data_IF_190247379256
#
_entry.id   IF_190247379256
#
_cell.length_a   1.000
_cell.length_b   1.000
_cell.length_c   1.000
_cell.angle_alpha   90.00
_cell.angle_beta   90.00
_cell.angle_gamma   90.00
#
_symmetry.space_group_name_H-M   'P 1'
#
loop_
_entity.id
_entity.type
_entity.pdbx_description
1 polymer ?
#
# COMPACT_ATOMS: atom_id res chain seq x y z
N UNK A 1 25.90 6.65 15.11
CA UNK A 1 26.89 5.71 15.40
C UNK A 1 26.54 4.38 15.45
N UNK A 2 26.65 2.62 14.66
CA UNK A 2 26.58 1.24 15.15
C UNK A 2 26.69 0.74 14.16
N UNK A 3 26.82 1.66 12.67
CA UNK A 3 27.21 0.75 11.64
C UNK A 3 28.17 -0.42 11.35
N UNK A 4 29.42 -0.23 12.46
CA UNK A 4 30.70 -1.83 12.17
C UNK A 4 30.12 -2.65 13.24
N UNK A 5 29.03 -2.18 14.30
CA UNK A 5 28.33 -3.13 14.92
C UNK A 5 27.59 -4.27 13.97
N UNK A 6 26.31 -3.28 13.08
CA UNK A 6 25.81 -3.84 12.28
C UNK A 6 26.24 -4.36 11.45
N UNK A 7 27.37 -4.45 10.91
CA UNK A 7 27.81 -5.35 9.62
C UNK A 7 28.31 -6.29 10.40
N UNK A 8 29.20 -6.18 11.31
CA UNK A 8 29.22 -7.44 12.15
C UNK A 8 28.53 -8.73 11.82
N UNK A 9 26.98 -8.24 12.89
CA UNK A 9 26.39 -8.35 13.11
C UNK A 9 25.15 -9.00 11.47
N UNK A 10 25.30 -8.28 10.84
CA UNK A 10 24.93 -8.43 9.08
C UNK A 10 25.50 -10.14 8.97
N UNK A 11 27.15 -9.76 8.89
CA UNK A 11 27.94 -10.54 8.01
C UNK A 11 27.80 -12.04 9.03
N UNK A 12 27.47 -12.27 10.08
CA UNK A 12 27.58 -13.37 10.95
C UNK A 12 26.62 -14.24 10.67
N UNK A 13 25.23 -13.12 9.99
CA UNK A 13 23.95 -13.81 9.83
C UNK A 13 24.05 -14.13 8.82
N UNK A 14 24.14 -13.70 7.59
CA UNK A 14 24.73 -13.68 6.23
C UNK A 14 24.99 -15.13 6.00
N UNK A 15 26.68 -15.41 7.08
CA UNK A 15 27.19 -16.61 6.57
C UNK A 15 26.08 -17.77 6.68
N UNK A 16 25.50 -17.72 8.26
CA UNK A 16 24.16 -18.60 8.21
C UNK A 16 23.04 -19.05 7.32
N UNK A 17 23.04 -18.45 6.88
CA UNK A 17 21.85 -18.55 5.15
C UNK A 17 21.77 -19.51 4.89
N UNK A 18 21.21 -20.23 4.28
CA UNK A 18 21.15 -21.51 3.40
C UNK A 18 21.81 -20.43 1.81
N UNK A 19 22.74 -21.71 1.26
CA UNK A 19 22.69 -21.54 -0.10
C UNK A 19 21.62 -20.63 -1.07
N UNK A 20 20.59 -21.34 -0.93
CA UNK A 20 19.22 -20.97 -1.86
C UNK A 20 18.72 -19.24 -1.37
N UNK A 21 18.58 -19.36 0.07
CA UNK A 21 18.40 -17.73 0.53
C UNK A 21 19.61 -16.83 0.11
N UNK A 22 21.20 -17.01 -0.03
CA UNK A 22 22.06 -15.98 -0.68
C UNK A 22 21.85 -15.80 -1.46
N UNK A 23 21.61 -16.89 -2.50
CA UNK A 23 21.14 -16.60 -4.27
C UNK A 23 19.94 -15.96 -4.22
N UNK A 24 19.25 -15.72 -3.77
CA UNK A 24 17.63 -15.27 -3.78
C UNK A 24 18.37 -13.52 -3.82
N UNK A 25 18.96 -13.19 -2.79
CA UNK A 25 19.45 -11.98 -1.74
C UNK A 25 20.28 -11.23 -3.37
N UNK A 26 21.33 -12.21 -3.71
CA UNK A 26 22.10 -11.74 -4.66
C UNK A 26 21.27 -11.50 -5.86
N UNK A 27 20.28 -11.54 -6.43
CA UNK A 27 19.60 -11.29 -7.22
C UNK A 27 18.63 -9.78 -7.02
N UNK A 28 18.74 -9.58 -6.08
CA UNK A 28 17.82 -8.44 -5.57
C UNK A 28 19.08 -7.14 -5.27
N UNK A 29 20.47 -7.63 -5.60
CA UNK A 29 21.78 -6.80 -5.13
C UNK A 29 21.69 -6.49 -3.98
N UNK A 30 21.34 -7.66 -2.71
CA UNK A 30 21.02 -7.41 -0.95
C UNK A 30 22.30 -8.24 -0.58
N UNK A 31 22.98 -9.04 -1.51
CA UNK A 31 24.24 -9.74 -0.66
C UNK A 31 25.40 -8.63 0.21
N UNK A 32 25.62 -7.52 -0.27
CA UNK A 32 26.21 -5.80 -0.22
C UNK A 32 25.44 -5.42 1.35
N UNK A 33 25.98 -5.39 2.57
CA UNK A 33 25.45 -4.86 3.48
C UNK A 33 24.97 -3.50 3.18
N UNK A 34 25.99 -2.40 2.53
CA UNK A 34 25.04 -1.29 2.16
C UNK A 34 23.91 -1.14 1.69
N UNK A 35 23.65 -1.60 0.55
CA UNK A 35 22.61 -2.22 -0.38
C UNK A 35 21.43 -2.21 0.36
N UNK A 36 21.47 -3.68 0.77
CA UNK A 36 20.88 -4.44 2.06
C UNK A 36 20.15 -3.07 2.91
N UNK A 37 20.92 -2.72 3.83
CA UNK A 37 20.41 -1.32 4.43
C UNK A 37 19.83 -0.61 4.26
N UNK A 38 20.01 -0.14 3.00
CA UNK A 38 19.53 1.14 2.41
C UNK A 38 18.09 1.23 2.04
N UNK A 39 17.88 -0.41 1.29
CA UNK A 39 16.73 -0.68 1.01
C UNK A 39 15.70 -1.64 1.90
N UNK A 40 16.23 -2.38 2.74
CA UNK A 40 15.08 -3.00 3.44
C UNK A 40 14.99 -1.96 4.74
N UNK A 41 16.10 -1.51 5.45
CA UNK A 41 15.59 -0.38 6.91
C UNK A 41 15.70 1.06 6.24
N UNK A 42 16.37 1.35 6.00
CA UNK A 42 16.18 3.17 5.39
C UNK A 42 14.91 3.43 4.34
N UNK A 43 14.70 2.86 3.81
CA UNK A 43 13.61 2.72 2.29
C UNK A 43 12.32 2.34 3.03
N UNK A 44 12.50 1.10 3.99
CA UNK A 44 11.18 0.08 4.40
C UNK A 44 10.79 -0.74 3.59
N UNK A 45 11.61 -0.95 2.03
CA UNK A 45 10.84 -1.39 0.85
C UNK A 45 10.45 -2.94 1.50
N UNK A 46 9.19 -3.26 1.00
CA UNK A 46 8.70 -4.68 1.79
C UNK A 46 9.39 -5.20 -0.06
N UNK A 47 10.20 -5.41 -0.10
CA UNK A 47 10.82 -6.92 -0.78
C UNK A 47 9.98 -8.10 -0.94
N UNK A 48 9.83 -8.63 -1.91
CA UNK A 48 8.27 -9.38 -2.02
C UNK A 48 9.56 -10.79 -2.68
N UNK A 49 10.41 -11.15 -1.59
CA UNK A 49 11.45 -12.60 -2.07
C UNK A 49 10.59 -13.65 -2.66
N UNK A 50 9.40 -14.21 -2.95
CA UNK A 50 8.51 -15.22 -3.41
C UNK A 50 8.19 -14.86 -5.06
N UNK A 51 8.67 -13.38 -5.35
CA UNK A 51 8.51 -13.12 -6.55
C UNK A 51 9.53 -14.10 -7.19
N UNK A 52 10.63 -14.19 -6.59
CA UNK A 52 11.39 -14.97 -7.70
C UNK A 52 11.38 -16.00 -7.67
N UNK A 53 11.75 -16.89 -8.80
CA UNK A 53 11.38 -18.54 -9.02
C UNK A 53 12.07 -19.30 -8.07
N UNK A 54 12.84 -19.28 -7.61
CA UNK A 54 14.05 -20.21 -6.70
C UNK A 54 13.59 -19.33 -5.38
N UNK A 55 12.57 -18.66 -4.69
CA UNK A 55 12.54 -18.22 -3.74
C UNK A 55 11.45 -19.57 -3.56
N UNK A 56 11.69 -20.36 -2.89
CA UNK A 56 10.59 -21.66 -1.95
C UNK A 56 9.93 -21.16 -0.71
N UNK A 57 9.05 -21.30 0.02
CA UNK A 57 8.54 -21.02 1.04
C UNK A 57 9.21 -21.02 2.22
N UNK A 58 10.14 -22.08 2.24
CA UNK A 58 11.24 -22.12 3.16
C UNK A 58 12.78 -21.25 3.15
N UNK A 59 12.32 -20.59 1.93
CA UNK A 59 14.03 -19.57 1.29
C UNK A 59 13.40 -18.50 1.86
N UNK A 60 11.62 -18.28 1.21
CA UNK A 60 10.85 -16.88 2.03
C UNK A 60 11.42 -16.79 3.17
N UNK A 61 10.74 -18.00 4.75
CA UNK A 61 10.61 -18.04 5.81
C UNK A 61 12.22 -17.46 6.05
N UNK A 62 12.91 -18.16 5.91
CA UNK A 62 14.34 -18.03 6.10
C UNK A 62 15.08 -16.83 6.40
N UNK A 63 14.71 -15.55 4.90
CA UNK A 63 15.02 -14.42 4.53
C UNK A 63 13.74 -13.17 5.35
N UNK A 64 12.60 -13.68 5.75
CA UNK A 64 11.61 -13.15 6.30
C UNK A 64 12.57 -13.02 8.05
N UNK A 65 12.98 -14.17 8.14
CA UNK A 65 13.46 -14.15 9.95
C UNK A 65 14.38 -13.38 9.89
N UNK A 66 15.57 -13.34 9.03
CA UNK A 66 16.93 -12.53 9.08
C UNK A 66 16.72 -11.29 8.58
N UNK A 67 15.51 -10.87 7.59
CA UNK A 67 15.45 -9.24 8.04
C UNK A 67 14.67 -8.80 9.25
N UNK A 68 13.48 -9.37 9.60
CA UNK A 68 13.30 -9.30 10.45
C UNK A 68 14.60 -8.97 11.75
N UNK A 69 14.72 -9.85 12.49
CA UNK A 69 16.36 -10.00 13.18
C UNK A 69 16.78 -8.67 13.07
N UNK A 70 17.31 -8.49 11.84
CA UNK A 70 18.12 -7.28 11.58
C UNK A 70 17.23 -5.98 12.26
N UNK A 71 16.02 -5.93 11.64
CA UNK A 71 15.65 -4.63 11.98
C UNK A 71 15.15 -4.60 13.75
N UNK A 72 15.08 -6.07 14.09
CA UNK A 72 15.15 -5.24 15.86
C UNK A 72 16.60 -5.36 16.15
N UNK A 73 17.75 -5.85 15.93
CA UNK A 73 18.75 -5.32 16.48
C UNK A 73 19.33 -4.00 15.81
N UNK A 74 18.57 -3.33 15.20
CA UNK A 74 18.90 -1.61 13.78
C UNK A 74 18.52 -1.21 15.54
N UNK A 75 16.97 -1.17 15.52
CA UNK A 75 16.09 -0.67 16.64
C UNK A 75 16.94 -0.46 18.05
N UNK A 76 17.23 -1.62 18.61
CA UNK A 76 18.27 -1.79 19.58
C UNK A 76 19.60 -0.96 19.87
N UNK A 77 20.03 -0.92 19.05
CA UNK A 77 21.51 0.03 18.47
C UNK A 77 20.90 1.41 18.62
N UNK A 78 19.64 2.03 17.54
CA UNK A 78 19.71 3.05 17.70
C UNK A 78 18.90 3.52 19.18
N UNK A 79 17.93 2.84 19.52
CA UNK A 79 18.06 3.24 20.92
C UNK A 79 19.07 3.62 21.94
N UNK A 80 20.03 2.79 21.90
CA UNK A 80 21.28 2.69 22.57
C UNK A 80 22.14 3.91 21.68
N UNK A 81 22.13 4.56 21.13
CA UNK A 81 22.49 5.73 19.89
C UNK A 81 21.61 6.72 20.51
N UNK A 82 20.83 6.93 20.94
CA UNK A 82 19.78 7.70 21.29
C UNK A 82 19.92 8.66 22.25
N UNK A 83 21.37 8.37 23.15
CA UNK A 83 21.65 8.96 24.16
C UNK A 83 22.79 10.20 23.84
N UNK A 84 23.21 10.17 22.46
CA UNK A 84 23.79 11.30 22.02
C UNK A 84 22.60 12.02 21.37
N UNK A 85 23.42 13.44 21.83
CA UNK A 85 22.88 14.57 21.10
C UNK A 85 22.20 14.35 19.29
N UNK A 86 20.90 13.99 19.24
CA UNK A 86 20.66 14.66 17.78
C UNK A 86 21.13 15.76 17.64
N UNK A 87 21.66 16.56 16.50
CA UNK A 87 21.88 17.33 15.64
C UNK A 87 20.49 17.89 15.46
N UNK A 88 20.07 19.12 16.81
CA UNK A 88 18.82 19.67 16.73
C UNK A 88 19.32 21.21 15.58
N UNK A 89 18.99 20.82 14.11
CA UNK A 89 18.54 21.75 13.39
C UNK A 89 17.49 22.67 13.73
N UNK A 90 17.06 24.28 13.81
CA UNK A 90 16.50 25.01 14.09
C UNK A 90 15.66 25.15 12.81
N UNK A 91 14.52 25.26 12.52
CA UNK A 91 13.58 25.07 11.78
C UNK A 91 14.04 26.28 10.67
N UNK A 92 14.42 27.09 10.42
CA UNK A 92 14.86 27.85 9.99
C UNK A 92 16.16 27.50 9.10
N UNK A 93 17.21 26.97 9.93
CA UNK A 93 17.90 26.02 8.87
C UNK A 93 17.88 24.99 8.21
N UNK A 94 16.50 24.30 8.38
CA UNK A 94 15.44 23.14 7.67
C UNK A 94 15.16 24.08 6.45
N UNK A 95 14.07 25.42 6.68
CA UNK A 95 13.30 26.04 5.74
C UNK A 95 14.18 26.34 4.55
N UNK A 96 15.87 27.00 5.31
CA UNK A 96 16.48 27.35 4.19
C UNK A 96 17.39 26.29 3.24
N UNK A 97 17.53 25.44 3.59
CA UNK A 97 18.16 23.92 3.29
C UNK A 97 16.98 23.47 2.07
N UNK A 98 16.14 23.89 2.45
CA UNK A 98 15.01 23.39 1.09
C UNK A 98 14.78 24.28 0.60
N UNK A 99 14.81 25.31 0.58
CA UNK A 99 15.07 26.38 -0.42
C UNK A 99 16.72 26.55 -1.54
N UNK A 100 17.44 26.18 -0.97
CA UNK A 100 18.30 25.86 -1.45
C UNK A 100 18.58 24.19 -2.07
N UNK A 101 17.81 23.38 -1.86
CA UNK A 101 17.54 22.10 -2.65
C UNK A 101 16.10 22.66 -4.14
N UNK A 102 15.41 22.90 -4.07
CA UNK A 102 14.45 23.94 -5.22
C UNK A 102 15.59 24.27 -5.92
N UNK A 103 16.33 24.84 -5.87
CA UNK A 103 17.08 25.42 -7.04
C UNK A 103 18.53 24.57 -8.00
N UNK A 104 18.19 23.24 -7.14
CA UNK A 104 19.36 21.95 -7.87
C UNK A 104 18.43 21.43 -9.12
N UNK A 105 18.79 21.05 -10.36
CA UNK A 105 18.38 20.43 -11.07
C UNK A 105 17.35 18.72 -10.81
N UNK A 106 16.62 18.73 -11.82
CA UNK A 106 15.96 17.42 -11.14
C UNK A 106 16.93 16.38 -11.20
N UNK A 107 18.10 15.82 -11.76
CA UNK A 107 19.06 15.20 -11.92
C UNK A 107 19.64 14.94 -10.43
N UNK A 108 19.99 16.00 -9.91
CA UNK A 108 20.49 16.14 -8.44
C UNK A 108 19.33 16.00 -7.42
N UNK A 109 18.47 16.68 -7.51
CA UNK A 109 17.67 15.83 -6.58
C UNK A 109 16.92 14.81 -6.62
N UNK A 110 17.09 13.57 -7.45
CA UNK A 110 16.84 12.50 -7.49
C UNK A 110 18.12 11.66 -6.78
N UNK A 111 19.28 12.72 -7.39
CA UNK A 111 20.44 11.54 -6.82
C UNK A 111 20.90 11.73 -5.30
N UNK A 112 20.22 12.95 -4.58
CA UNK A 112 20.29 13.29 -3.16
C UNK A 112 18.80 12.85 -2.61
N UNK A 113 17.92 12.01 -3.14
CA UNK A 113 16.95 11.14 -2.71
C UNK A 113 17.77 9.71 -2.62
N UNK A 114 17.97 9.53 -3.85
CA UNK A 114 18.69 8.32 -3.67
C UNK A 114 19.63 7.76 -2.66
N UNK A 115 20.26 9.01 -2.65
CA UNK A 115 21.45 8.71 -1.32
C UNK A 115 20.94 8.75 0.31
N UNK A 116 19.33 9.51 0.03
CA UNK A 116 18.73 9.55 1.32
C UNK A 116 19.05 10.85 2.32
N UNK A 117 19.88 12.38 0.92
CA UNK A 117 20.15 13.13 1.38
C UNK A 117 19.20 14.50 0.81
N UNK A 118 18.06 13.81 0.73
CA UNK A 118 17.31 15.09 0.64
C UNK A 118 16.98 16.69 1.49
N UNK A 119 16.98 15.86 2.92
CA UNK A 119 16.78 16.71 4.30
C UNK A 119 18.13 16.52 4.76
N UNK A 120 18.08 17.68 5.44
CA UNK A 120 19.45 18.94 6.24
C UNK A 120 20.43 17.72 6.51
N UNK A 121 19.73 16.84 7.92
CA UNK A 121 20.26 16.09 8.36
C UNK A 121 21.10 14.78 7.25
N UNK A 122 20.22 14.13 6.71
CA UNK A 122 21.04 13.18 5.73
C UNK A 122 22.16 13.92 4.85
N UNK A 123 21.49 15.26 4.27
CA UNK A 123 22.75 15.73 3.47
C UNK A 123 24.25 16.07 4.38
N UNK A 124 23.84 16.42 5.85
CA UNK A 124 25.30 16.74 6.62
C UNK A 124 25.74 15.58 6.79
N UNK A 125 24.90 14.19 7.06
CA UNK A 125 25.62 13.22 7.61
C UNK A 125 26.50 12.12 6.63
N UNK A 126 26.00 13.54 5.05
CA UNK A 126 26.79 12.53 3.97
C UNK A 126 27.95 13.25 3.41
N UNK A 127 27.40 14.42 3.33
CA UNK A 127 28.82 15.28 3.00
C UNK A 127 29.18 16.63 3.44
N UNK A 128 28.90 16.56 5.04
CA UNK A 128 29.48 17.55 5.87
C UNK A 128 30.22 17.01 7.05
N UNK A 129 29.88 15.71 7.26
CA UNK A 129 30.39 15.02 8.32
C UNK A 129 31.92 13.79 8.04
N UNK A 130 32.73 14.17 8.67
CA UNK A 130 34.03 13.63 8.47
C UNK A 130 34.13 12.34 8.77
N UNK A 131 32.79 11.51 8.68
CA UNK A 131 32.96 10.26 9.23
C UNK A 131 32.49 9.38 8.28
N UNK A 132 31.69 10.06 7.16
CA UNK A 132 31.34 9.87 5.63
C UNK A 132 31.70 10.16 4.65
N UNK A 133 32.33 9.69 4.05
CA UNK A 133 33.16 9.98 2.86
C UNK A 133 32.31 9.13 1.43
N UNK A 134 31.57 10.00 1.38
CA UNK A 134 30.80 9.17 -0.10
C UNK A 134 31.07 9.98 -1.60
N UNK A 135 31.77 9.56 -2.28
CA UNK A 135 32.48 9.73 -3.57
C UNK A 135 31.16 9.69 -4.63
N UNK A 136 30.41 11.23 -4.74
CA UNK A 136 29.35 11.22 -5.60
C UNK A 136 29.48 10.75 -7.08
N UNK A 137 30.65 10.98 -7.73
CA UNK A 137 30.90 10.09 -8.79
C UNK A 137 31.03 8.58 -9.03
N UNK A 138 30.96 7.80 -8.28
CA UNK A 138 30.67 6.66 -8.32
C UNK A 138 29.47 5.83 -8.23
N UNK A 139 28.12 7.12 -8.23
CA UNK A 139 26.72 7.16 -8.28
C UNK A 139 26.08 6.89 -9.77
N UNK A 140 25.67 5.71 -10.06
CA UNK A 140 25.05 5.81 -11.29
C UNK A 140 24.50 7.53 -12.12
N UNK A 141 24.52 7.60 -12.97
CA UNK A 141 24.13 9.11 -13.69
C UNK A 141 24.84 10.47 -12.50
N UNK A 142 25.70 10.31 -11.93
CA UNK A 142 26.24 11.66 -11.12
C UNK A 142 27.78 12.06 -12.27
N UNK A 143 27.08 12.97 -12.93
CA UNK A 143 28.17 13.58 -14.19
C UNK A 143 28.63 14.68 -13.45
N UNK A 144 29.20 15.85 -13.75
CA UNK A 144 30.20 16.15 -13.15
C UNK A 144 29.65 17.68 -12.59
N UNK A 145 28.67 17.82 -13.55
CA UNK A 145 27.46 19.27 -13.49
C UNK A 145 26.43 18.71 -12.22
N UNK A 146 26.34 17.11 -11.83
CA UNK A 146 25.42 17.01 -10.57
C UNK A 146 26.62 17.19 -9.52
N UNK A 147 27.59 16.83 -9.94
CA UNK A 147 28.90 17.15 -8.42
C UNK A 147 29.04 18.60 -8.27
N UNK A 148 29.18 19.36 -9.32
CA UNK A 148 28.92 20.82 -9.10
C UNK A 148 27.75 21.24 -8.56
N UNK A 149 26.92 21.02 -8.64
CA UNK A 149 25.51 21.29 -7.91
C UNK A 149 25.63 20.63 -6.59
N UNK A 150 25.71 19.74 -6.58
CA UNK A 150 26.03 19.23 -4.84
C UNK A 150 27.26 20.00 -4.23
N UNK A 151 28.30 20.08 -4.51
CA UNK A 151 29.75 20.59 -3.97
C UNK A 151 29.07 22.68 -3.50
N UNK A 152 28.12 23.21 -4.58
CA UNK A 152 27.91 24.55 -4.11
C UNK A 152 26.76 24.13 -3.45
N UNK A 153 25.68 23.27 -3.33
CA UNK A 153 25.04 23.22 -1.84
C UNK A 153 25.81 22.94 -0.26
N UNK A 154 26.73 22.07 -0.92
CA UNK A 154 27.60 21.77 0.42
C UNK A 154 28.46 23.22 1.45
N UNK A 155 28.86 23.68 -0.08
CA UNK A 155 29.57 25.30 0.35
C UNK A 155 28.45 26.33 1.18
N UNK A 156 27.36 26.32 0.42
CA UNK A 156 26.35 27.08 1.47
C UNK A 156 25.85 26.71 2.23
N UNK A 157 25.81 25.85 2.71
CA UNK A 157 25.20 24.86 3.86
C UNK A 157 26.38 25.14 4.85
N UNK A 158 27.75 24.76 4.40
CA UNK A 158 28.77 25.12 5.26
C UNK A 158 28.40 26.50 5.99
N UNK A 159 28.37 27.53 5.19
CA UNK A 159 28.64 28.90 5.80
C UNK A 159 27.11 29.12 6.69
N UNK A 160 25.91 28.75 6.18
CA UNK A 160 24.78 28.56 7.02
C UNK A 160 25.20 28.11 7.97
N UNK A 161 26.00 27.00 8.36
CA UNK A 161 26.00 26.35 9.72
C UNK A 161 27.30 26.53 10.65
N UNK A 162 28.25 27.31 10.06
CA UNK A 162 28.97 27.38 10.74
C UNK A 162 28.99 28.92 11.92
N UNK A 163 27.88 29.22 11.41
CA UNK A 163 27.18 30.78 12.64
C UNK A 163 27.16 29.96 13.79
N UNK A 164 27.44 28.55 14.45
CA UNK A 164 27.00 27.92 15.45
C UNK A 164 27.96 27.28 15.68
N UNK A 165 29.33 26.98 15.08
CA UNK A 165 30.54 26.34 15.82
C UNK A 165 31.51 27.43 16.31
N UNK A 166 31.27 28.73 15.89
CA UNK A 166 32.19 29.92 16.34
C UNK A 166 32.16 30.25 17.85
N UNK A 167 30.10 30.31 18.33
CA UNK A 167 29.34 30.94 19.40
C UNK A 167 29.22 29.46 20.39
N UNK A 168 30.33 28.85 21.06
CA UNK A 168 29.76 27.99 22.01
C UNK A 168 30.80 28.97 23.26
N UNK A 169 30.30 29.68 23.96
CA UNK A 169 30.54 29.82 25.20
C UNK A 169 29.56 29.74 26.15
N UNK A 170 29.80 28.67 26.99
CA UNK A 170 28.35 28.07 28.01
C UNK A 170 28.13 29.40 29.08
N UNK A 171 26.81 29.54 28.95
CA UNK A 171 26.04 30.75 29.39
C UNK A 171 24.51 29.75 29.63
N UNK A 172 23.64 29.92 30.78
CA UNK A 172 22.86 29.14 31.32
C UNK A 172 21.33 28.81 31.61
N UNK A 173 21.51 27.64 31.62
CA UNK A 173 19.78 27.42 31.43
C UNK A 173 19.03 28.04 32.28
N UNK A 174 18.17 28.90 31.39
CA UNK A 174 17.03 28.96 31.80
C UNK A 174 15.69 28.10 30.63
N UNK A 175 15.25 27.88 31.71
CA UNK A 175 14.17 26.94 31.68
C UNK A 175 12.76 28.39 30.95
N UNK A 176 12.80 27.72 30.03
CA UNK A 176 11.07 28.36 29.29
C UNK A 176 10.25 27.36 29.14
N UNK A 177 9.35 27.80 29.42
CA UNK A 177 7.67 26.93 29.50
C UNK A 177 7.24 27.90 28.24
N UNK A 178 7.30 27.66 27.00
CA UNK A 178 6.55 27.15 25.97
C UNK A 178 6.01 26.57 25.57
N UNK A 179 4.50 26.36 26.21
CA UNK A 179 3.65 25.51 25.41
C UNK A 179 3.98 25.61 23.95
N UNK A 180 3.92 24.49 23.02
CA UNK A 180 4.22 24.03 21.70
C UNK A 180 2.73 24.02 21.57
N UNK A 181 2.11 24.97 20.81
CA UNK A 181 0.89 24.48 20.43
C UNK A 181 0.56 23.76 19.30
N UNK A 182 -0.03 22.33 19.43
CA UNK A 182 -0.13 21.15 18.86
C UNK A 182 -0.27 21.58 16.92
N UNK A 183 0.22 20.46 16.47
CA UNK A 183 -0.04 20.88 14.64
C UNK A 183 -1.52 20.84 14.59
N UNK A 184 -2.33 21.61 14.11
CA UNK A 184 -3.55 21.96 13.77
C UNK A 184 -4.13 20.70 13.19
N UNK A 185 -4.89 19.45 13.75
CA UNK A 185 -5.32 18.70 12.90
C UNK A 185 -5.76 18.62 11.54
N UNK A 186 -4.77 18.51 10.40
CA UNK A 186 -5.18 17.79 9.48
C UNK A 186 -6.89 18.01 9.42
N UNK A 187 -7.50 18.13 8.56
CA UNK A 187 -9.08 18.08 8.77
C UNK A 187 -9.19 16.62 7.97
N UNK A 188 -9.10 15.23 8.07
CA UNK A 188 -8.78 14.42 6.66
C UNK A 188 -10.15 14.25 6.17
N UNK A 189 -10.09 15.19 4.75
CA UNK A 189 -11.54 14.52 3.99
C UNK A 189 -11.49 13.58 3.21
N UNK A 190 -13.07 12.70 3.22
CA UNK A 190 -13.23 11.32 2.73
C UNK A 190 -13.73 11.62 1.42
N UNK A 191 -13.59 11.12 0.31
CA UNK A 191 -14.49 11.42 -0.69
C UNK A 191 -15.11 9.81 -0.71
N UNK A 192 -16.41 9.68 -1.29
CA UNK A 192 -17.00 8.48 -1.45
C UNK A 192 -16.39 7.88 -2.85
N UNK A 193 -16.87 6.46 -2.74
CA UNK A 193 -16.15 6.04 -3.91
C UNK A 193 -16.76 6.57 -5.42
N UNK A 194 -17.70 6.60 -5.63
CA UNK A 194 -17.79 7.35 -6.73
C UNK A 194 -16.98 8.55 -7.29
N UNK A 195 -16.77 9.52 -6.12
CA UNK A 195 -15.69 10.64 -6.59
C UNK A 195 -14.45 10.01 -6.55
N UNK A 196 -13.81 9.10 -6.37
CA UNK A 196 -12.40 8.15 -6.85
C UNK A 196 -12.78 7.66 -8.12
N UNK A 197 -13.95 7.10 -8.24
CA UNK A 197 -14.33 6.49 -9.28
C UNK A 197 -13.89 7.68 -10.72
N UNK A 198 -14.84 8.48 -10.61
CA UNK A 198 -14.66 10.00 -10.87
C UNK A 198 -13.33 10.37 -11.52
N UNK A 199 -12.62 10.43 -10.55
CA UNK A 199 -11.32 11.24 -10.70
C UNK A 199 -10.02 10.04 -11.23
N UNK A 200 -10.35 8.76 -10.97
CA UNK A 200 -9.59 7.65 -11.45
C UNK A 200 -9.87 7.42 -13.24
N UNK A 201 -11.15 7.42 -13.38
CA UNK A 201 -11.79 7.48 -14.51
C UNK A 201 -10.38 8.64 -15.32
N UNK A 202 -11.20 9.69 -15.02
CA UNK A 202 -10.56 11.02 -15.75
C UNK A 202 -8.55 10.86 -16.13
N UNK A 203 -8.43 10.49 -14.57
CA UNK A 203 -6.94 10.40 -14.76
C UNK A 203 -6.69 9.39 -15.58
N UNK A 204 -7.23 8.08 -15.79
CA UNK A 204 -6.59 6.91 -16.81
C UNK A 204 -7.06 8.04 -18.53
N UNK A 205 -7.58 8.84 -18.68
CA UNK A 205 -7.44 8.94 -19.96
C UNK A 205 -6.66 10.24 -19.96
N UNK A 206 -5.61 10.78 -19.67
CA UNK A 206 -4.89 11.65 -19.85
C UNK A 206 -3.95 10.98 -20.23
N UNK A 207 -2.57 11.44 -21.22
CA UNK A 207 -1.69 11.54 -21.95
C UNK A 207 -0.48 11.07 -20.47
N UNK A 208 0.23 10.22 -21.03
CA UNK A 208 1.38 9.54 -20.40
C UNK A 208 2.03 10.79 -19.68
N UNK A 209 2.29 11.68 -20.38
CA UNK A 209 3.12 13.07 -19.74
C UNK A 209 2.52 13.52 -18.91
N UNK A 210 1.32 14.28 -19.05
CA UNK A 210 0.54 14.77 -18.05
C UNK A 210 0.48 13.32 -16.99
N UNK A 211 -0.19 12.13 -16.96
CA UNK A 211 0.13 11.47 -15.67
C UNK A 211 1.57 11.38 -14.73
N UNK A 212 2.16 11.60 -16.00
CA UNK A 212 3.93 11.47 -15.51
C UNK A 212 3.84 12.59 -14.28
N UNK A 213 3.17 13.79 -14.88
CA UNK A 213 4.07 14.67 -14.31
C UNK A 213 2.75 14.78 -12.80
N UNK A 214 2.13 14.31 -12.82
CA UNK A 214 0.99 14.25 -11.44
C UNK A 214 0.93 13.27 -10.43
N UNK A 215 1.95 12.69 -11.33
CA UNK A 215 2.86 11.25 -9.90
C UNK A 215 4.01 11.48 -9.76
N UNK A 216 4.86 12.11 -10.17
CA UNK A 216 5.80 13.17 -9.43
C UNK A 216 5.97 14.38 -8.57
N UNK A 217 4.27 15.11 -9.07
CA UNK A 217 3.91 15.72 -7.84
C UNK A 217 2.88 15.43 -6.61
N UNK A 218 3.60 14.02 -6.35
CA UNK A 218 2.19 13.75 -5.81
C UNK A 218 0.98 13.33 -5.77
N UNK A 219 0.41 13.86 -7.19
CA UNK A 219 -0.82 14.44 -6.69
C UNK A 219 -1.42 13.24 -8.32
N UNK A 220 -0.97 11.87 -8.09
CA UNK A 220 -1.98 10.75 -8.61
C UNK A 220 -3.02 10.23 -8.02
N UNK A 221 -3.56 10.62 -6.99
CA UNK A 221 -4.32 9.74 -6.12
C UNK A 221 -5.56 11.28 -6.06
N UNK A 222 -6.67 10.91 -5.68
CA UNK A 222 -7.94 11.98 -5.19
C UNK A 222 -7.53 12.22 -3.75
N UNK A 223 -7.24 11.66 -3.22
CA UNK A 223 -6.90 12.50 -1.76
C UNK A 223 -5.63 13.09 -1.49
N UNK A 224 -4.55 12.79 -2.21
CA UNK A 224 -2.99 13.81 -2.40
C UNK A 224 -3.63 15.15 -3.26
N UNK A 225 -4.89 14.93 -4.26
CA UNK A 225 -4.91 15.99 -5.16
C UNK A 225 -5.91 16.58 -4.33
N UNK A 226 -6.96 16.04 -3.59
CA UNK A 226 -7.85 17.21 -2.43
C UNK A 226 -7.24 17.90 -1.55
N UNK A 227 -6.10 17.13 -0.64
CA UNK A 227 -5.05 17.72 0.14
C UNK A 227 -4.55 18.70 -0.19
N UNK A 228 -3.88 18.80 -1.04
CA UNK A 228 -2.85 19.39 -1.63
C UNK A 228 -4.01 20.89 -2.24
N UNK A 229 -5.49 20.76 -2.97
CA UNK A 229 -5.93 21.71 -3.89
C UNK A 229 -6.96 22.45 -2.31
N UNK A 230 -7.11 21.75 -1.29
CA UNK A 230 -7.96 22.53 0.18
C UNK A 230 -6.97 23.16 0.95
N UNK A 231 -5.72 22.03 1.30
CA UNK A 231 -4.79 22.59 2.43
C UNK A 231 -3.93 23.77 2.01
N UNK A 232 -4.10 23.67 0.69
CA UNK A 232 -2.76 25.30 0.01
C UNK A 232 -3.43 26.37 -0.61
N UNK A 233 -5.08 25.95 -0.37
CA UNK A 233 -5.79 27.23 -0.76
C UNK A 233 -5.58 27.98 -2.37
N UNK A 234 -4.45 27.46 -2.66
CA UNK A 234 -4.21 27.59 -4.33
C UNK A 234 -4.69 27.66 -5.31
N UNK A 235 -5.06 28.30 -5.81
CA UNK A 235 -5.90 28.66 -7.29
C UNK A 235 -4.61 27.76 -8.37
N UNK A 236 -5.04 27.10 -9.38
CA UNK A 236 -4.30 26.14 -10.09
C UNK A 236 -3.13 27.13 -10.89
N UNK A 237 -2.77 28.19 -10.94
CA UNK A 237 -2.16 29.28 -11.76
C UNK A 237 -0.78 29.19 -11.26
N UNK A 238 -0.72 28.85 -9.86
CA UNK A 238 0.49 28.89 -8.80
C UNK A 238 0.83 27.58 -9.18
N UNK A 239 0.55 26.68 -10.06
CA UNK A 239 1.21 25.31 -9.90
C UNK A 239 2.11 25.43 -11.23
N UNK A 240 3.48 26.31 -11.04
CA UNK A 240 4.15 25.89 -12.35
C UNK A 240 5.04 24.29 -12.65
N UNK A 241 3.92 24.02 -13.03
CA UNK A 241 4.70 22.16 -13.64
C UNK A 241 6.33 22.06 -14.54
N UNK A 242 7.12 22.11 -13.94
CA UNK A 242 8.44 22.39 -14.80
C UNK A 242 7.90 20.80 -15.78
N UNK A 243 8.47 21.19 -17.26
CA UNK A 243 8.77 20.09 -18.47
C UNK A 243 7.36 20.47 -18.93
N UNK A 244 6.37 20.81 -18.62
CA UNK A 244 4.87 21.28 -19.53
C UNK A 244 4.91 21.25 -20.49
N UNK A 245 4.54 20.82 -21.74
CA UNK A 245 4.44 21.68 -23.08
C UNK A 245 3.01 22.15 -22.88
N UNK A 246 2.89 23.26 -24.34
CA UNK A 246 1.42 23.78 -24.17
C UNK A 246 0.13 22.59 -23.65
N UNK A 247 0.48 21.81 -25.03
CA UNK A 247 -0.63 20.79 -24.73
C UNK A 247 -1.04 19.99 -23.45
N UNK A 248 0.23 19.87 -22.83
CA UNK A 248 0.11 19.08 -21.62
C UNK A 248 -0.31 20.11 -20.56
N UNK A 249 -0.25 20.99 -20.85
CA UNK A 249 -0.07 21.95 -19.76
C UNK A 249 -1.99 22.79 -19.92
N UNK A 250 -2.92 22.37 -20.91
CA UNK A 250 -4.30 22.55 -21.53
C UNK A 250 -4.55 21.40 -20.62
N UNK A 251 -4.36 20.07 -20.98
CA UNK A 251 -5.05 18.95 -20.56
C UNK A 251 -4.75 18.65 -19.40
N UNK A 252 -4.01 19.28 -17.98
CA UNK A 252 -3.62 19.21 -17.29
C UNK A 252 -4.73 20.62 -16.20
N UNK A 253 -4.90 21.73 -16.78
CA UNK A 253 -5.70 22.68 -16.65
C UNK A 253 -7.06 22.10 -16.67
N UNK A 254 -7.41 21.46 -17.64
CA UNK A 254 -8.92 20.98 -17.59
C UNK A 254 -9.25 19.93 -16.84
N UNK A 255 -8.03 18.92 -16.58
CA UNK A 255 -8.23 17.93 -15.97
C UNK A 255 -8.73 18.35 -14.46
N UNK A 256 -8.05 18.98 -13.82
CA UNK A 256 -8.23 19.63 -12.53
C UNK A 256 -9.13 20.44 -11.92
N UNK A 257 -9.64 21.25 -13.06
CA UNK A 257 -10.83 22.45 -13.47
C UNK A 257 -12.26 21.42 -13.02
N UNK A 258 -11.82 20.13 -13.82
CA UNK A 258 -13.35 18.88 -13.77
C UNK A 258 -13.20 18.76 -12.72
N UNK A 259 -11.69 18.60 -11.88
CA UNK A 259 -12.36 17.62 -10.31
C UNK A 259 -12.38 18.74 -9.39
N UNK A 260 -12.04 20.20 -9.43
CA UNK A 260 -12.57 21.20 -9.04
C UNK A 260 -14.13 21.41 -8.66
N UNK A 261 -14.45 21.47 -9.62
CA UNK A 261 -15.70 21.78 -10.06
C UNK A 261 -16.98 20.92 -9.25
N UNK A 262 -16.00 19.50 -9.38
CA UNK A 262 -16.89 18.06 -8.73
C UNK A 262 -16.14 18.26 -7.38
N UNK A 263 -15.37 18.71 -7.03
CA UNK A 263 -15.64 19.19 -5.42
C UNK A 263 -16.12 20.15 -4.94
N UNK A 264 -16.45 21.00 -5.45
CA UNK A 264 -17.69 22.49 -5.12
C UNK A 264 -18.92 21.89 -4.97
N UNK A 265 -19.14 21.53 -5.94
CA UNK A 265 -20.58 20.84 -6.40
C UNK A 265 -21.23 19.75 -5.88
N UNK A 266 -20.44 18.60 -4.97
CA UNK A 266 -20.67 18.02 -4.50
C UNK A 266 -20.57 18.03 -2.66
N UNK A 267 -21.99 18.29 -2.36
CA UNK A 267 -21.96 17.92 -0.81
C UNK A 267 -22.14 16.90 -0.44
N UNK A 268 -22.71 15.61 -1.12
CA UNK A 268 -22.76 14.62 -1.28
C UNK A 268 -21.25 13.32 -0.92
N UNK A 269 -20.12 13.88 -1.15
CA UNK A 269 -19.19 13.81 -1.04
C UNK A 269 -18.51 12.76 0.12
N UNK A 270 -19.40 12.46 1.19
CA UNK A 270 -19.08 11.38 2.02
C UNK A 270 -20.12 10.38 2.64
N UNK A 271 -20.56 9.95 1.63
CA UNK A 271 -21.49 9.03 1.76
C UNK A 271 -21.47 7.66 0.39
N UNK A 272 -20.34 7.24 1.14
CA UNK A 272 -19.98 5.61 0.40
C UNK A 272 -21.29 4.81 1.35
N UNK A 273 -21.80 4.51 0.13
CA UNK A 273 -23.00 2.90 0.33
C UNK A 273 -22.25 2.02 0.36
N UNK A 274 -21.53 1.57 0.52
CA UNK A 274 -20.56 0.35 0.67
C UNK A 274 -19.96 -0.30 -0.56
N UNK A 275 -18.99 -1.20 -0.14
CA UNK A 275 -18.35 -1.28 -1.23
C UNK A 275 -18.78 -2.05 -2.68
N UNK A 276 -20.01 -2.67 -2.34
CA UNK A 276 -20.44 -3.59 -3.22
C UNK A 276 -21.80 -2.54 -4.23
N UNK A 277 -22.45 -1.93 -3.73
CA UNK A 277 -22.59 0.08 -4.01
C UNK A 277 -21.64 0.23 -4.86
N UNK A 278 -20.82 0.65 -4.50
CA UNK A 278 -19.64 1.13 -5.40
C UNK A 278 -19.12 0.23 -6.06
N UNK A 279 -19.05 -0.59 -6.01
CA UNK A 279 -17.86 -1.39 -7.68
C UNK A 279 -19.44 -1.85 -8.40
N UNK A 280 -21.05 -2.11 -8.04
CA UNK A 280 -22.27 -2.29 -8.84
C UNK A 280 -22.17 -0.93 -9.36
N UNK A 281 -22.24 0.21 -8.80
CA UNK A 281 -21.59 1.67 -10.09
C UNK A 281 -20.63 1.50 -10.95
N UNK A 282 -19.81 1.33 -10.62
CA UNK A 282 -18.41 1.21 -11.38
C UNK A 282 -18.68 0.53 -12.42
N UNK A 283 -19.16 -0.99 -12.38
CA UNK A 283 -20.04 -2.02 -13.59
C UNK A 283 -20.72 -1.12 -14.69
N UNK A 284 -21.37 -0.59 -14.17
CA UNK A 284 -22.54 0.13 -15.03
C UNK A 284 -21.67 1.74 -15.80
N UNK A 285 -20.99 2.41 -14.93
CA UNK A 285 -20.51 3.45 -15.75
C UNK A 285 -19.68 3.48 -16.34
N UNK A 286 -18.75 2.65 -16.58
CA UNK A 286 -17.19 2.67 -17.04
C UNK A 286 -17.36 1.21 -17.97
N UNK A 287 -16.80 2.40 -19.33
CA UNK A 287 -16.24 0.75 -20.35
C UNK A 287 -15.09 -0.19 -19.84
N UNK A 288 -14.76 -0.28 -18.34
CA UNK A 288 -13.91 -0.94 -17.83
C UNK A 288 -13.90 -2.65 -18.54
N UNK A 289 -15.30 -3.08 -18.63
CA UNK A 289 -15.27 -4.40 -18.80
C UNK A 289 -15.66 -4.61 -20.30
N UNK A 290 -15.17 -4.99 -21.52
CA UNK A 290 -15.45 -5.12 -22.66
C UNK A 290 -16.87 -6.04 -22.58
N UNK A 291 -17.74 -5.94 -23.45
CA UNK A 291 -18.71 -6.98 -23.42
C UNK A 291 -18.55 -8.25 -23.40
N UNK A 292 -17.82 -8.66 -24.26
CA UNK A 292 -17.18 -10.45 -23.84
C UNK A 292 -17.15 -10.62 -21.93
N UNK A 293 -16.17 -10.03 -21.69
CA UNK A 293 -16.01 -9.52 -20.44
C UNK A 293 -17.23 -9.48 -19.35
N UNK A 294 -18.24 -8.60 -19.56
CA UNK A 294 -19.61 -8.68 -18.79
C UNK A 294 -20.15 -9.87 -19.27
N UNK A 295 -20.61 -10.62 -20.14
CA UNK A 295 -21.40 -11.90 -20.55
C UNK A 295 -20.54 -12.80 -19.59
N UNK A 296 -18.88 -12.52 -19.39
CA UNK A 296 -18.46 -13.86 -18.52
C UNK A 296 -18.99 -13.49 -17.29
N UNK A 297 -18.58 -12.14 -16.78
CA UNK A 297 -19.63 -11.63 -15.64
C UNK A 297 -20.31 -12.33 -14.80
N UNK A 298 -21.62 -11.76 -15.98
CA UNK A 298 -22.96 -11.91 -15.70
C UNK A 298 -23.56 -13.41 -15.75
N UNK A 299 -22.83 -14.21 -16.99
CA UNK A 299 -23.55 -15.72 -17.12
C UNK A 299 -22.54 -16.59 -17.52
N UNK A 300 -21.40 -16.36 -17.31
CA UNK A 300 -20.22 -17.60 -16.94
C UNK A 300 -20.09 -17.90 -15.37
N UNK A 301 -19.99 -16.52 -14.97
CA UNK A 301 -19.51 -16.54 -13.53
C UNK A 301 -20.39 -16.73 -12.05
N UNK A 302 -21.59 -15.80 -12.64
CA UNK A 302 -23.06 -15.83 -11.83
C UNK A 302 -22.86 -14.68 -10.94
N UNK A 303 -21.75 -13.87 -10.83
CA UNK A 303 -21.35 -12.91 -10.13
C UNK A 303 -22.76 -12.12 -9.34
N UNK A 304 -23.60 -11.72 -10.34
CA UNK A 304 -24.69 -11.10 -10.08
C UNK A 304 -26.30 -11.95 -10.32
N UNK A 305 -26.94 -12.37 -9.36
CA UNK A 305 -27.97 -13.05 -9.33
C UNK A 305 -29.29 -12.56 -10.00
N UNK A 306 -30.24 -13.73 -10.77
CA UNK A 306 -31.06 -12.92 -11.70
C UNK A 306 -30.39 -13.21 -12.93
N UNK A 307 -29.25 -13.63 -12.91
CA UNK A 307 -29.00 -13.46 -15.03
C UNK A 307 -29.07 -15.48 -14.87
N UNK A 308 -29.42 -15.55 -16.69
CA UNK A 308 -28.89 -17.26 -16.93
C UNK A 308 -27.26 -17.28 -16.97
N UNK A 309 -26.98 -18.94 -16.75
CA UNK A 309 -25.82 -19.36 -16.74
C UNK A 309 -25.70 -19.72 -18.02
N UNK A 310 -24.59 -19.17 -18.36
CA UNK A 310 -23.90 -19.47 -20.05
C UNK A 310 -22.53 -20.21 -19.80
N UNK A 311 -22.92 -21.40 -21.10
CA UNK A 311 -21.05 -22.30 -21.11
C UNK A 311 -20.40 -20.89 -21.84
N UNK A 312 -18.90 -21.44 -22.09
CA UNK A 312 -17.68 -20.60 -22.91
C UNK A 312 -18.02 -20.54 -24.18
N UNK A 313 -18.50 -21.97 -24.37
CA UNK A 313 -19.33 -22.36 -26.01
C UNK A 313 -20.19 -21.10 -26.80
N UNK A 314 -21.52 -21.70 -25.55
CA UNK A 314 -22.65 -20.33 -25.67
C UNK A 314 -22.24 -18.98 -25.99
N UNK A 315 -21.11 -18.18 -25.14
CA UNK A 315 -20.75 -16.66 -25.10
C UNK A 315 -19.94 -16.62 -26.30
N UNK A 316 -19.37 -17.92 -26.60
CA UNK A 316 -18.37 -17.65 -27.86
C UNK A 316 -19.88 -16.99 -28.88
N UNK A 317 -20.49 -17.99 -29.35
CA UNK A 317 -21.55 -18.17 -30.50
C UNK A 317 -22.12 -16.65 -29.94
N UNK A 318 -22.64 -16.06 -28.63
CA UNK A 318 -23.34 -14.70 -28.48
C UNK A 318 -22.09 -13.29 -29.42
N UNK A 319 -21.01 -13.82 -29.18
CA UNK A 319 -20.01 -12.35 -29.53
C UNK A 319 -18.98 -12.64 -30.37
N UNK A 320 -19.43 -13.54 -31.16
CA UNK A 320 -18.70 -13.91 -32.53
C UNK A 320 -17.16 -14.14 -32.62
N UNK A 321 -16.67 -14.91 -31.20
CA UNK A 321 -15.47 -15.41 -30.95
C UNK A 321 -15.57 -16.98 -30.53
N UNK A 322 -13.93 -17.35 -31.00
CA UNK A 322 -13.82 -18.83 -30.62
C UNK A 322 -14.06 -19.00 -28.87
N UNK A 323 -14.45 -20.27 -28.75
CA UNK A 323 -13.94 -21.16 -27.30
C UNK A 323 -12.94 -20.65 -26.65
N UNK A 324 -11.38 -20.75 -27.40
CA UNK A 324 -10.46 -20.78 -27.26
C UNK A 324 -10.35 -18.91 -26.64
N UNK A 325 -10.76 -18.29 -27.34
CA UNK A 325 -10.67 -16.56 -27.22
C UNK A 325 -11.22 -16.06 -25.72
N UNK A 326 -12.52 -16.72 -25.54
CA UNK A 326 -13.47 -16.52 -24.40
C UNK A 326 -12.97 -16.91 -23.74
N UNK A 327 -11.93 -18.30 -23.36
CA UNK A 327 -11.73 -19.02 -22.44
C UNK A 327 -10.41 -18.20 -21.60
N UNK A 328 -9.35 -17.80 -22.50
CA UNK A 328 -8.47 -16.66 -22.65
C UNK A 328 -8.48 -15.27 -22.02
N UNK A 329 -10.40 -14.53 -22.49
CA UNK A 329 -10.79 -13.61 -21.88
C UNK A 329 -11.34 -13.64 -20.38
N UNK A 330 -11.76 -14.77 -20.19
CA UNK A 330 -12.35 -14.98 -18.88
C UNK A 330 -11.31 -15.49 -17.93
N UNK A 331 -10.15 -15.94 -17.57
CA UNK A 331 -9.08 -15.80 -16.96
C UNK A 331 -8.32 -14.46 -16.60
N UNK A 332 -8.57 -13.56 -17.49
CA UNK A 332 -8.57 -12.24 -17.16
C UNK A 332 -9.51 -11.36 -16.51
N UNK A 333 -11.00 -11.60 -16.62
CA UNK A 333 -11.82 -11.15 -15.68
C UNK A 333 -11.85 -11.02 -13.96
N UNK A 334 -11.70 -12.15 -14.06
CA UNK A 334 -11.31 -12.37 -11.90
C UNK A 334 -10.40 -11.43 -11.88
N UNK A 335 -8.86 -11.56 -12.84
CA UNK A 335 -7.66 -10.93 -12.40
C UNK A 335 -7.93 -8.85 -12.36
N UNK A 336 -8.84 -9.27 -13.24
CA UNK A 336 -9.20 -7.34 -13.67
C UNK A 336 -10.37 -6.85 -12.23
N UNK A 337 -10.72 -7.98 -11.82
CA UNK A 337 -11.77 -7.87 -10.85
C UNK A 337 -10.79 -7.25 -9.23
N UNK A 338 -10.08 -7.93 -9.10
CA UNK A 338 -8.89 -8.10 -8.24
C UNK A 338 -8.34 -6.53 -8.21
N UNK A 339 -7.69 -6.41 -9.66
CA UNK A 339 -6.95 -5.10 -9.70
C UNK A 339 -7.67 -3.99 -9.33
N UNK A 340 -9.48 -4.00 -10.07
CA UNK A 340 -10.26 -2.83 -9.60
C UNK A 340 -10.38 -2.61 -7.75
N UNK A 341 -10.19 -3.91 -7.25
CA UNK A 341 -10.62 -3.85 -5.65
C UNK A 341 -9.44 -3.07 -5.51
N UNK A 342 -8.36 -3.49 -5.99
CA UNK A 342 -7.00 -3.35 -5.02
C UNK A 342 -7.10 -1.82 -4.75
N UNK A 343 -7.02 -1.48 -6.40
CA UNK A 343 -6.86 0.13 -6.76
C UNK A 343 -7.68 1.16 -6.02
N UNK A 344 -8.90 0.57 -6.16
CA UNK A 344 -9.85 2.04 -5.60
C UNK A 344 -10.36 1.37 -4.18
N UNK A 345 -9.79 0.22 -3.74
CA UNK A 345 -10.42 -0.03 -2.04
C UNK A 345 -9.31 -0.26 -1.37
N UNK A 346 -8.12 -0.59 -1.97
CA UNK A 346 -7.10 -1.61 -1.24
C UNK A 346 -6.22 -0.37 0.14
N UNK A 347 -6.27 0.81 -0.35
CA UNK A 347 -6.02 2.14 0.39
C UNK A 347 -7.14 2.33 1.62
N UNK A 348 -8.01 1.79 1.85
CA UNK A 348 -9.27 3.17 2.16
C UNK A 348 -9.87 1.65 3.96
N UNK A 349 -8.78 1.51 4.66
CA UNK A 349 -8.94 0.92 5.46
C UNK A 349 -10.49 0.62 6.31
N UNK A 350 -10.97 1.91 6.05
CA UNK A 350 -12.08 2.65 6.95
C UNK A 350 -13.54 2.11 5.98
N UNK A 351 -13.29 1.59 5.02
CA UNK A 351 -14.33 1.18 3.94
C UNK A 351 -14.60 -0.12 4.45
N UNK A 352 -13.59 -0.97 4.69
CA UNK A 352 -13.77 -2.18 4.64
C UNK A 352 -13.62 -2.73 6.25
N UNK A 353 -13.31 -2.03 7.01
CA UNK A 353 -13.17 -2.47 8.39
C UNK A 353 -14.49 -3.22 8.74
N UNK A 354 -16.05 -2.75 8.50
CA UNK A 354 -16.94 -3.17 8.98
C UNK A 354 -17.58 -4.38 8.73
N UNK A 355 -16.68 -5.40 7.19
CA UNK A 355 -16.93 -6.48 7.10
C UNK A 355 -15.67 -7.66 7.58
N UNK A 356 -15.04 -6.92 8.28
CA UNK A 356 -13.45 -7.48 9.11
C UNK A 356 -13.78 -7.23 10.46
N UNK A 357 -14.72 -7.51 11.36
CA UNK A 357 -15.05 -6.76 12.45
C UNK A 357 -14.44 -8.61 13.67
N UNK A 358 -15.14 -9.63 13.42
CA UNK A 358 -15.24 -10.42 13.70
C UNK A 358 -14.01 -11.77 13.90
N UNK A 359 -13.34 -12.19 14.85
CA UNK A 359 -12.46 -13.11 14.51
C UNK A 359 -12.14 -14.03 13.75
N UNK A 360 -13.53 -14.25 13.06
CA UNK A 360 -13.66 -15.33 12.26
C UNK A 360 -15.16 -14.87 11.87
N UNK A 361 -15.35 -15.15 10.18
CA UNK A 361 -16.78 -15.25 9.36
C UNK A 361 -16.84 -16.18 7.97
N UNK A 362 -18.47 -16.44 7.94
CA UNK A 362 -18.58 -16.55 6.85
C UNK A 362 -19.20 -16.16 5.99
N UNK A 363 -18.69 -16.19 4.58
CA UNK A 363 -19.34 -16.39 3.25
C UNK A 363 -20.76 -17.35 2.44
N UNK A 364 -21.46 -17.23 3.33
CA UNK A 364 -22.49 -17.81 3.02
C UNK A 364 -23.75 -17.10 2.65
N UNK A 365 -24.99 -17.81 2.38
CA UNK A 365 -26.15 -16.69 1.54
C UNK A 365 -26.81 -15.78 2.52
N UNK A 366 -26.57 -16.19 4.12
CA UNK A 366 -27.66 -15.62 4.92
C UNK A 366 -26.63 -14.07 4.80
N UNK A 367 -25.30 -13.96 5.24
CA UNK A 367 -24.20 -13.47 4.81
C UNK A 367 -24.41 -11.82 3.72
N UNK A 368 -24.63 -12.82 2.42
CA UNK A 368 -24.78 -12.25 1.40
C UNK A 368 -26.47 -11.32 1.11
N UNK A 369 -27.17 -11.77 1.93
CA UNK A 369 -28.15 -11.45 1.81
C UNK A 369 -28.52 -10.18 2.67
N UNK A 370 -27.80 -10.33 3.78
CA UNK A 370 -27.32 -9.07 4.23
C UNK A 370 -26.83 -8.21 3.68
N UNK A 371 -25.73 -8.04 3.38
CA UNK A 371 -24.98 -7.46 2.16
C UNK A 371 -25.34 -6.90 1.21
N UNK A 372 -26.07 -7.82 0.35
CA UNK A 372 -27.02 -7.00 -0.60
C UNK A 372 -28.27 -6.32 -0.59
N UNK A 373 -28.75 -6.44 0.64
CA UNK A 373 -30.00 -5.61 2.02
C UNK A 373 -29.38 -4.53 1.62
N UNK A 374 -28.46 -4.74 2.80
CA UNK A 374 -27.78 -3.07 3.50
C UNK A 374 -27.44 -2.26 2.09
N UNK A 375 -26.33 -2.73 0.80
CA UNK A 375 -26.29 -1.66 -0.11
C UNK A 375 -27.02 -2.09 -1.55
N UNK A 376 -27.91 -2.46 -1.62
CA UNK A 376 -28.65 -2.35 -2.67
C UNK A 376 -28.53 -2.87 -3.58
N UNK A 377 -27.94 -4.14 -3.56
CA UNK A 377 -26.50 -4.77 -4.59
C UNK A 377 -27.55 -6.66 -5.00
N UNK A 378 -27.14 -7.00 -5.61
CA UNK A 378 -27.95 -8.70 -6.09
C UNK A 378 -26.76 -9.69 -6.18
N UNK A 379 -25.42 -9.96 -5.71
CA UNK A 379 -24.28 -9.84 -5.76
C UNK A 379 -24.28 -11.43 -5.49
N UNK A 380 -23.27 -12.50 -5.76
CA UNK A 380 -23.69 -13.61 -5.50
C UNK A 380 -22.38 -13.68 -4.33
N UNK A 381 -22.17 -14.93 -3.36
CA UNK A 381 -21.23 -15.17 -2.51
C UNK A 381 -19.66 -15.31 -3.33
N UNK A 382 -20.06 -15.89 -4.37
CA UNK A 382 -18.40 -16.18 -4.57
C UNK A 382 -18.00 -14.49 -5.35
N UNK A 383 -19.11 -13.79 -5.71
CA UNK A 383 -18.62 -12.12 -5.92
C UNK A 383 -17.80 -11.61 -4.97
N UNK A 384 -18.63 -11.61 -3.59
CA UNK A 384 -18.29 -11.40 -2.78
C UNK A 384 -17.34 -11.56 -1.74
N UNK A 385 -17.17 -13.30 -1.71
CA UNK A 385 -15.77 -13.41 -1.23
C UNK A 385 -14.08 -12.89 -2.39
N UNK A 386 -14.78 -12.77 -3.60
CA UNK A 386 -13.40 -12.45 -4.27
C UNK A 386 -13.38 -11.07 -4.00
N UNK A 387 -14.10 -10.20 -3.85
CA UNK A 387 -13.83 -8.85 -3.17
C UNK A 387 -13.35 -8.77 -2.22
N UNK A 388 -14.30 -9.56 -1.13
CA UNK A 388 -13.06 -9.12 0.19
C UNK A 388 -12.13 -9.79 0.69
N UNK A 389 -11.31 -11.08 -0.73
CA UNK A 389 -10.04 -11.25 -0.58
C UNK A 389 -9.18 -10.49 -0.85
N UNK A 390 -9.64 -9.67 -2.21
CA UNK A 390 -8.61 -9.11 -2.84
C UNK A 390 -8.86 -7.81 -2.31
N UNK A 391 -9.45 -7.36 -1.20
CA UNK A 391 -9.06 -6.04 -0.42
C UNK A 391 -7.98 -6.59 0.58
N UNK A 392 -7.09 -7.52 0.54
CA UNK A 392 -6.09 -8.14 1.32
C UNK A 392 -5.86 -7.89 2.95
N UNK A 393 -6.65 -7.37 3.42
CA UNK A 393 -6.86 -7.72 5.05
C UNK A 393 -5.57 -7.43 5.24
N UNK A 394 -4.51 -7.38 6.07
CA UNK A 394 -3.20 -8.13 6.67
C UNK A 394 -3.51 -8.95 7.69
N UNK A 395 -4.84 -8.43 8.64
CA UNK A 395 -5.30 -9.15 10.06
C UNK A 395 -5.80 -10.42 9.51
N UNK A 396 -6.56 -10.74 8.34
CA UNK A 396 -7.49 -11.96 7.94
C UNK A 396 -6.65 -13.06 6.80
N UNK A 397 -6.71 -13.92 6.88
CA UNK A 397 -6.43 -15.41 6.12
C UNK A 397 -8.17 -15.84 5.41
N UNK A 398 -7.98 -16.05 4.26
CA UNK A 398 -9.00 -17.01 3.77
C UNK A 398 -8.75 -18.04 3.50
N UNK A 399 -9.12 -18.88 4.56
CA UNK A 399 -9.44 -20.23 4.27
C UNK A 399 -10.44 -21.16 3.23
N UNK A 400 -9.97 -21.05 1.89
CA UNK A 400 -11.17 -21.65 1.07
C UNK A 400 -10.58 -22.80 0.50
N UNK A 401 -11.62 -23.69 0.15
CA UNK A 401 -11.24 -25.10 -0.64
C UNK A 401 -10.33 -24.81 -2.04
N UNK A 402 -9.24 -25.51 -2.27
CA UNK A 402 -8.26 -25.88 -3.13
C UNK A 402 -8.74 -25.08 -4.59
N UNK A 403 -8.15 -24.12 -5.05
CA UNK A 403 -8.53 -23.87 -6.86
C UNK A 403 -9.28 -24.49 -7.44
N UNK A 404 -10.83 -24.70 -7.53
CA UNK A 404 -11.78 -24.64 -7.78
C UNK A 404 -12.65 -23.24 -8.73
N UNK A 405 -11.95 -22.86 -9.73
CA UNK A 405 -12.27 -21.42 -10.40
C UNK A 405 -14.03 -20.96 -10.49
N UNK A 406 -14.70 -21.82 -10.03
CA UNK A 406 -16.14 -21.77 -10.07
C UNK A 406 -16.86 -21.95 -8.70
N UNK A 407 -16.18 -22.20 -7.74
CA UNK A 407 -17.17 -22.02 -6.16
C UNK A 407 -16.00 -21.34 -5.03
N UNK A 408 -16.15 -19.96 -4.74
CA UNK A 408 -15.42 -19.14 -3.89
C UNK A 408 -16.98 -19.37 -2.86
N UNK A 409 -16.60 -20.22 -1.51
CA UNK A 409 -17.62 -20.51 -0.59
C UNK A 409 -15.67 -19.95 0.18
N UNK A 410 -15.99 -18.90 1.08
CA UNK A 410 -14.88 -18.74 1.81
C UNK A 410 -15.23 -18.43 3.41
N UNK A 411 -14.24 -18.87 4.43
CA UNK A 411 -14.36 -18.43 5.65
C UNK A 411 -12.94 -17.61 5.60
N UNK A 412 -12.95 -16.42 6.27
CA UNK A 412 -12.25 -15.33 6.52
C UNK A 412 -11.70 -15.96 7.94
N UNK A 413 -10.96 -16.33 8.88
CA UNK A 413 -9.97 -15.82 9.87
C UNK A 413 -8.96 -15.16 10.08
N UNK A 414 -9.15 -14.49 11.46
CA UNK A 414 -7.88 -13.41 12.13
C UNK A 414 -6.95 -14.46 11.95
N UNK A 415 -5.57 -13.82 11.48
CA UNK A 415 -4.23 -14.63 11.89
C UNK A 415 -3.56 -15.07 12.90
N UNK A 416 -4.02 -14.40 13.92
CA UNK A 416 -4.46 -14.45 15.68
C UNK A 416 -4.35 -15.67 15.90
N UNK A 417 -5.49 -16.25 15.33
CA UNK A 417 -5.53 -17.47 15.73
C UNK A 417 -5.99 -18.34 14.31
N UNK A 418 -5.65 -18.13 13.41
CA UNK A 418 -5.68 -19.23 12.20
C UNK A 418 -4.46 -19.95 12.50
N UNK A 419 -3.64 -20.13 13.24
CA UNK A 419 -2.83 -21.81 13.63
C UNK A 419 -3.78 -22.73 14.04
N UNK A 420 -4.64 -22.46 14.94
CA UNK A 420 -5.53 -23.31 15.54
C UNK A 420 -6.43 -23.46 14.58
N UNK A 421 -6.92 -22.96 13.90
CA UNK A 421 -8.29 -22.85 12.85
C UNK A 421 -7.82 -23.96 11.85
N UNK A 422 -6.23 -23.48 11.03
CA UNK A 422 -6.49 -24.07 10.25
C UNK A 422 -5.60 -25.98 10.51
N UNK A 423 -5.38 -25.93 12.08
CA UNK A 423 -4.76 -27.15 12.54
C UNK A 423 -6.29 -28.02 12.81
N UNK A 424 -7.25 -27.39 12.84
CA UNK A 424 -8.35 -27.89 13.28
C UNK A 424 -9.22 -28.07 12.23
N UNK A 425 -9.47 -26.89 11.31
CA UNK A 425 -10.19 -27.63 10.07
C UNK A 425 -9.40 -28.52 8.91
N UNK A 426 -8.37 -28.79 9.44
CA UNK A 426 -7.73 -29.83 8.36
C UNK A 426 -7.62 -30.82 9.27
N UNK A 427 -7.77 -30.90 10.43
CA UNK A 427 -7.52 -32.03 11.51
C UNK A 427 -9.60 -33.40 11.41
N UNK A 428 -10.68 -31.89 11.37
CA UNK A 428 -12.07 -32.40 11.29
C UNK A 428 -12.03 -32.90 9.71
N UNK A 429 -11.55 -32.19 8.86
CA UNK A 429 -11.18 -32.76 7.17
C UNK A 429 -11.03 -34.08 7.10
N UNK A 430 -9.66 -34.42 7.68
CA UNK A 430 -8.85 -35.06 7.88
C UNK A 430 -9.16 -36.93 8.59
N UNK A 431 -9.82 -36.12 9.48
CA UNK A 431 -9.67 -37.76 10.58
C UNK A 431 -11.43 -37.76 11.24
N UNK A 432 -12.44 -37.04 10.53
CA UNK A 432 -14.18 -37.41 10.45
C UNK A 432 -14.19 -38.24 9.26
N UNK A 433 -14.83 -39.58 9.55
CA UNK A 433 -15.26 -40.62 8.60
C UNK A 433 -16.48 -39.51 8.70
N UNK A 434 -16.70 -40.15 6.93
CA UNK A 434 -17.89 -39.59 5.96
C UNK A 434 -19.14 -39.54 7.15
N UNK A 435 -19.26 -40.53 7.94
CA UNK A 435 -21.08 -40.59 8.51
C UNK A 435 -21.31 -39.75 9.31
N UNK A 436 -19.73 -38.89 9.99
CA UNK A 436 -19.83 -38.25 10.99
C UNK A 436 -19.85 -36.49 10.41
N UNK A 437 -18.78 -36.87 9.09
CA UNK A 437 -19.14 -35.53 8.35
C UNK A 437 -20.55 -34.80 8.32
N UNK A 438 -21.70 -35.61 8.52
CA UNK A 438 -22.73 -35.58 7.92
C UNK A 438 -23.64 -35.15 9.54
N UNK A 439 -23.43 -35.68 10.52
CA UNK A 439 -23.35 -35.93 11.98
C UNK A 439 -22.82 -34.27 12.57
N UNK A 440 -21.80 -33.97 12.13
CA UNK A 440 -20.62 -33.02 12.63
C UNK A 440 -21.26 -31.44 11.72
N UNK A 441 -21.66 -31.64 10.80
CA UNK A 441 -22.58 -30.72 9.88
C UNK A 441 -23.89 -29.94 10.68
N UNK A 442 -24.56 -31.57 11.69
CA UNK A 442 -25.59 -30.99 12.82
C UNK A 442 -25.23 -30.68 13.94
N UNK A 443 -23.98 -31.01 14.24
CA UNK A 443 -23.28 -30.76 15.71
C UNK A 443 -22.53 -29.52 15.62
N UNK A 444 -22.34 -28.92 14.14
CA UNK A 444 -21.85 -27.67 14.47
C UNK A 444 -22.51 -26.72 13.85
N UNK A 445 -23.85 -27.28 13.68
CA UNK A 445 -25.06 -25.98 13.68
C UNK A 445 -25.68 -25.87 15.11
N UNK A 446 -25.53 -26.88 15.76
CA UNK A 446 -26.05 -27.36 17.24
C UNK A 446 -24.99 -26.21 18.31
N UNK A 447 -23.78 -26.62 18.05
CA UNK A 447 -22.63 -25.74 18.42
C UNK A 447 -22.71 -24.22 18.22
N UNK A 448 -23.12 -23.71 17.29
CA UNK A 448 -23.46 -22.40 16.54
C UNK A 448 -24.81 -22.07 17.12
N UNK A 449 -25.53 -23.10 17.68
CA UNK A 449 -27.29 -22.30 18.20
C UNK A 449 -26.66 -22.66 19.70
N UNK A 450 -26.38 -23.02 20.18
CA UNK A 450 -24.86 -23.21 21.43
C UNK A 450 -24.21 -21.94 21.93
N UNK A 451 -23.16 -21.92 21.18
CA UNK A 451 -22.38 -20.51 21.63
C UNK A 451 -22.99 -19.11 20.85
N UNK A 452 -24.52 -18.95 20.13
CA UNK A 452 -25.31 -17.69 20.20
C UNK A 452 -26.14 -18.13 21.40
N UNK A 453 -26.20 -18.78 22.22
CA UNK A 453 -27.02 -18.93 23.67
C UNK A 453 -26.44 -18.89 24.76
N UNK A 454 -25.06 -19.39 25.17
CA UNK A 454 -24.37 -19.58 25.96
C UNK A 454 -23.08 -17.97 26.12
N UNK A 455 -23.14 -17.54 24.89
CA UNK A 455 -22.64 -16.32 25.14
C UNK A 455 -23.12 -15.20 25.95
N UNK A 456 -23.00 -15.12 27.42
CA UNK A 456 -23.56 -14.01 27.90
C UNK A 456 -22.19 -12.95 28.63
N UNK A 457 -21.72 -12.14 27.92
CA UNK A 457 -21.15 -11.39 27.87
C UNK A 457 -20.10 -10.57 28.94
N UNK A 458 -20.74 -11.13 29.85
CA UNK A 458 -20.43 -10.05 31.58
C UNK A 458 -18.93 -10.99 31.94
N UNK A 459 -19.52 -12.36 31.73
CA UNK A 459 -18.12 -12.94 32.61
C UNK A 459 -16.51 -12.86 31.94
N UNK A 460 -16.37 -11.66 30.91
CA UNK A 460 -15.50 -11.77 29.89
C UNK A 460 -14.69 -10.82 30.31
N UNK A 461 -15.70 -9.78 31.17
CA UNK A 461 -14.48 -8.69 32.38
C UNK A 461 -13.85 -8.82 33.04
N UNK A 462 -13.43 -10.29 33.64
CA UNK A 462 -12.85 -10.36 34.92
C UNK A 462 -11.67 -11.12 34.91
N UNK A 463 -11.19 -11.49 33.39
CA UNK A 463 -9.76 -11.66 33.56
C UNK A 463 -9.02 -11.22 32.43
#
# INVERSE_FOLDING_TARGET
MGKPELLKYYLDKFKRLSYKAKAVLDKFNLTDFDNFFHCIIINRYRVSFSSHKDCGESTQRELDIFVSDFKIKWEELKEKSSTKATLKYSEKEIIEFEKLVDKLSVRTVNILLLLGALNLEGFTRLFLSSENKIDPLKIRNCGIKTLNEINSLKEKLEVLLKTKFEEVNPLPTKETTGIIESPQKLQEFHFNADFHLFFNYNFSILSQRAKNILINSHLSTLDSFANFFIVSQNSIEKIKFRNCGEKTTEELASFIKLIEDKIAHNNDVFNSKGIFTDFKSYLKKGEIFTEPELYLFYNYYSFETGYEKYSIEKIGLLMDLSTERIRQISKNVINKIKKIIQNFFGGITKYYKNYFHDEYFVVDDEYIKDINRKEDTKFSKQFATIVLESLNNPEYYLCSEIQLPLKHDGIFVKKSIACEFDWLYKFIRTNLNTKLKIDTEYEFEQVKSKLSSELNFDDVKQK
#
